data_IF_705467603579
#
_entry.id   IF_705467603579
#
_cell.length_a   1.000
_cell.length_b   1.000
_cell.length_c   1.000
_cell.angle_alpha   90.00
_cell.angle_beta   90.00
_cell.angle_gamma   90.00
#
_symmetry.space_group_name_H-M   'P 1'
#
loop_
_entity.id
_entity.type
_entity.pdbx_description
1 polymer ?
2 water ?
#
# COMPACT_ATOMS: atom_id res chain seq x y z
N UNK A 23 11.55 -8.43 4.41
CA UNK A 23 11.59 -7.84 3.07
C UNK A 23 10.27 -7.15 2.70
N UNK A 24 10.15 -6.64 1.47
CA UNK A 24 8.90 -6.02 1.04
C UNK A 24 7.83 -7.07 0.76
N UNK A 25 6.57 -6.69 0.79
CA UNK A 25 5.50 -7.62 0.37
C UNK A 25 5.56 -7.85 -1.13
N UNK A 26 5.08 -9.03 -1.58
CA UNK A 26 4.85 -9.20 -3.01
C UNK A 26 3.53 -8.52 -3.41
N UNK A 27 3.18 -8.55 -4.70
CA UNK A 27 2.03 -7.75 -5.15
C UNK A 27 0.74 -8.25 -4.50
N UNK A 28 0.56 -9.58 -4.45
CA UNK A 28 -0.64 -10.14 -3.84
C UNK A 28 -0.73 -9.79 -2.36
N UNK A 29 0.38 -9.93 -1.64
CA UNK A 29 0.36 -9.55 -0.23
C UNK A 29 0.01 -8.07 -0.09
N UNK A 30 0.59 -7.21 -0.94
CA UNK A 30 0.37 -5.77 -0.79
C UNK A 30 -1.07 -5.40 -1.10
N UNK A 31 -1.64 -5.99 -2.15
CA UNK A 31 -3.04 -5.70 -2.45
C UNK A 31 -3.94 -6.13 -1.29
N UNK A 32 -3.67 -7.30 -0.70
CA UNK A 32 -4.43 -7.71 0.50
C UNK A 32 -4.30 -6.68 1.62
N UNK A 33 -3.09 -6.15 1.84
CA UNK A 33 -2.89 -5.12 2.86
C UNK A 33 -3.72 -3.87 2.58
N UNK A 34 -3.82 -3.49 1.30
CA UNK A 34 -4.58 -2.29 0.94
C UNK A 34 -6.05 -2.51 1.25
N UNK A 35 -6.57 -3.69 0.92
CA UNK A 35 -7.96 -3.97 1.22
C UNK A 35 -8.21 -4.05 2.72
N UNK A 36 -7.27 -4.63 3.48
CA UNK A 36 -7.48 -4.68 4.93
C UNK A 36 -7.48 -3.29 5.53
N UNK A 37 -6.52 -2.46 5.11
CA UNK A 37 -6.50 -1.07 5.52
C UNK A 37 -7.81 -0.38 5.17
N UNK A 38 -8.28 -0.59 3.94
CA UNK A 38 -9.57 -0.05 3.52
C UNK A 38 -10.67 -0.44 4.51
N UNK A 39 -10.65 -1.70 4.96
CA UNK A 39 -11.66 -2.26 5.85
C UNK A 39 -11.52 -1.76 7.28
N UNK A 40 -10.29 -1.50 7.73
CA UNK A 40 -9.99 -1.22 9.13
C UNK A 40 -9.68 0.24 9.45
N UNK A 41 -9.46 1.10 8.44
CA UNK A 41 -8.87 2.40 8.73
C UNK A 41 -9.79 3.28 9.59
N UNK A 42 -11.11 3.03 9.57
CA UNK A 42 -12.03 3.80 10.40
C UNK A 42 -11.88 3.56 11.90
N UNK A 43 -11.16 2.50 12.29
CA UNK A 43 -11.01 2.19 13.71
C UNK A 43 -9.90 3.00 14.36
N UNK A 44 -9.19 3.85 13.62
CA UNK A 44 -7.96 4.48 14.09
C UNK A 44 -8.09 5.99 13.97
N UNK A 45 -7.34 6.75 14.78
CA UNK A 45 -7.48 8.22 14.73
C UNK A 45 -7.03 8.85 13.42
N UNK A 46 -6.06 8.25 12.73
CA UNK A 46 -5.54 8.78 11.48
C UNK A 46 -4.78 7.66 10.77
N UNK A 47 -4.21 7.98 9.60
CA UNK A 47 -3.51 6.95 8.84
C UNK A 47 -2.22 6.55 9.53
N UNK A 48 -1.57 7.50 10.20
CA UNK A 48 -0.29 7.18 10.82
C UNK A 48 -0.45 6.27 12.03
N UNK A 49 -1.64 6.27 12.65
CA UNK A 49 -1.89 5.50 13.86
C UNK A 49 -2.24 4.04 13.58
N UNK A 50 -2.64 3.71 12.36
CA UNK A 50 -2.79 2.34 11.89
C UNK A 50 -1.54 1.53 12.24
N UNK A 51 -1.67 0.26 12.54
CA UNK A 51 -0.49 -0.50 12.97
C UNK A 51 0.38 -1.03 11.84
N UNK A 52 1.33 -0.20 11.39
CA UNK A 52 2.23 -0.53 10.28
C UNK A 52 3.46 -1.29 10.76
N UNK A 53 3.82 -2.37 10.05
CA UNK A 53 5.02 -3.12 10.41
C UNK A 53 6.30 -2.46 9.94
N UNK A 54 6.22 -1.49 9.04
CA UNK A 54 7.40 -0.77 8.60
C UNK A 54 6.94 0.57 8.04
N UNK A 55 7.86 1.54 8.02
CA UNK A 55 7.58 2.74 7.23
C UNK A 55 7.21 2.38 5.81
N UNK A 56 7.81 1.32 5.26
CA UNK A 56 7.50 0.93 3.89
C UNK A 56 6.02 0.58 3.73
N UNK A 57 5.45 -0.17 4.68
CA UNK A 57 4.05 -0.56 4.56
C UNK A 57 3.15 0.68 4.56
N UNK A 58 3.46 1.64 5.43
CA UNK A 58 2.66 2.85 5.52
C UNK A 58 2.66 3.59 4.18
N UNK A 59 3.85 3.78 3.60
CA UNK A 59 3.97 4.55 2.35
C UNK A 59 3.32 3.80 1.18
N UNK A 60 3.63 2.52 1.03
CA UNK A 60 3.02 1.69 -0.01
C UNK A 60 1.49 1.71 0.10
N UNK A 61 0.97 1.33 1.27
CA UNK A 61 -0.47 1.14 1.41
C UNK A 61 -1.22 2.47 1.29
N UNK A 62 -0.75 3.53 1.98
CA UNK A 62 -1.52 4.78 1.95
C UNK A 62 -1.50 5.41 0.56
N UNK A 63 -0.38 5.31 -0.15
CA UNK A 63 -0.34 5.79 -1.53
C UNK A 63 -1.31 5.02 -2.42
N UNK A 64 -1.30 3.69 -2.33
CA UNK A 64 -2.20 2.89 -3.17
C UNK A 64 -3.66 3.08 -2.77
N UNK A 65 -3.94 3.17 -1.46
CA UNK A 65 -5.31 3.41 -1.03
C UNK A 65 -5.82 4.72 -1.61
N UNK A 66 -5.04 5.78 -1.49
CA UNK A 66 -5.50 7.08 -1.98
C UNK A 66 -5.67 7.08 -3.49
N UNK A 67 -4.79 6.37 -4.20
CA UNK A 67 -4.93 6.23 -5.64
C UNK A 67 -6.18 5.43 -6.00
N UNK A 68 -6.39 4.30 -5.31
CA UNK A 68 -7.66 3.57 -5.37
C UNK A 68 -8.88 4.47 -5.24
N UNK A 69 -8.91 5.18 -4.10
CA UNK A 69 -10.02 6.06 -3.73
C UNK A 69 -10.24 7.13 -4.79
N UNK A 70 -9.21 7.90 -5.08
CA UNK A 70 -9.34 9.06 -5.96
C UNK A 70 -9.46 8.70 -7.43
N UNK A 71 -9.43 7.41 -7.79
CA UNK A 71 -9.43 7.04 -9.20
C UNK A 71 -10.30 5.82 -9.48
N UNK A 72 -11.06 5.35 -8.49
CA UNK A 72 -11.95 4.21 -8.65
C UNK A 72 -11.25 3.05 -9.35
N UNK A 73 -10.07 2.71 -8.86
CA UNK A 73 -9.25 1.67 -9.48
C UNK A 73 -9.93 0.31 -9.37
N UNK A 74 -9.97 -0.43 -10.47
CA UNK A 74 -10.36 -1.83 -10.42
C UNK A 74 -9.28 -2.65 -9.72
N UNK A 75 -9.62 -3.90 -9.37
CA UNK A 75 -8.64 -4.79 -8.75
C UNK A 75 -7.43 -5.02 -9.65
N UNK A 76 -7.65 -5.18 -10.96
CA UNK A 76 -6.52 -5.39 -11.85
C UNK A 76 -5.67 -4.13 -11.94
N UNK A 77 -6.33 -2.97 -11.96
CA UNK A 77 -5.62 -1.70 -12.02
C UNK A 77 -4.81 -1.49 -10.75
N UNK A 78 -5.42 -1.79 -9.60
CA UNK A 78 -4.71 -1.71 -8.33
C UNK A 78 -3.46 -2.58 -8.34
N UNK A 79 -3.57 -3.80 -8.87
CA UNK A 79 -2.43 -4.71 -8.89
C UNK A 79 -1.30 -4.15 -9.73
N UNK A 80 -1.64 -3.54 -10.87
CA UNK A 80 -0.60 -2.94 -11.70
C UNK A 80 0.08 -1.78 -10.97
N UNK A 81 -0.70 -0.87 -10.37
CA UNK A 81 -0.08 0.20 -9.60
C UNK A 81 0.77 -0.36 -8.46
N UNK A 82 0.25 -1.37 -7.73
CA UNK A 82 1.02 -1.92 -6.62
C UNK A 82 2.37 -2.46 -7.11
N UNK A 83 2.37 -3.17 -8.24
CA UNK A 83 3.63 -3.71 -8.75
C UNK A 83 4.61 -2.58 -9.06
N UNK A 84 4.12 -1.48 -9.65
CA UNK A 84 5.02 -0.37 -9.95
C UNK A 84 5.55 0.26 -8.68
N UNK A 85 4.68 0.47 -7.68
CA UNK A 85 5.13 1.01 -6.40
C UNK A 85 6.18 0.09 -5.77
N UNK A 86 5.99 -1.22 -5.88
CA UNK A 86 6.95 -2.11 -5.26
C UNK A 86 8.30 -2.07 -5.98
N UNK A 87 8.31 -1.84 -7.29
CA UNK A 87 9.59 -1.73 -8.02
C UNK A 87 10.33 -0.47 -7.57
N UNK A 88 9.61 0.66 -7.47
CA UNK A 88 10.24 1.89 -7.01
C UNK A 88 10.80 1.73 -5.61
N UNK A 89 10.04 1.11 -4.73
CA UNK A 89 10.51 0.93 -3.36
C UNK A 89 11.69 -0.05 -3.26
N UNK A 90 11.67 -1.15 -4.03
CA UNK A 90 12.82 -2.04 -4.08
C UNK A 90 14.06 -1.28 -4.51
N UNK A 91 13.92 -0.40 -5.52
CA UNK A 91 15.09 0.36 -5.95
C UNK A 91 15.56 1.32 -4.85
N UNK A 92 14.63 2.01 -4.18
CA UNK A 92 15.01 2.90 -3.08
C UNK A 92 15.77 2.16 -1.99
N UNK A 93 15.24 1.04 -1.53
CA UNK A 93 15.93 0.31 -0.47
C UNK A 93 17.26 -0.23 -0.98
N UNK A 94 17.31 -0.66 -2.24
CA UNK A 94 18.53 -1.26 -2.80
C UNK A 94 19.70 -0.29 -2.78
N UNK A 95 19.46 1.00 -2.96
CA UNK A 95 20.56 1.95 -2.95
C UNK A 95 20.69 2.67 -1.61
N UNK A 96 20.19 2.07 -0.53
CA UNK A 96 20.46 2.55 0.82
C UNK A 96 19.44 3.46 1.48
#
# INVERSE_FOLDING_TARGET
XGHHHHHHQFVAWCREEASVTAGLPNVSELVDMVYEYCRKRGLYPDAESYPWKSNAHYWLVTNLYQNMRANALTDAELRRKAADELVHMTARINRGEAIPEPVKQLPVXGGRPL
#
